data_IF_325190124056
#
_entry.id   IF_325190124056
#
_cell.length_a   1.000
_cell.length_b   1.000
_cell.length_c   1.000
_cell.angle_alpha   90.00
_cell.angle_beta   90.00
_cell.angle_gamma   90.00
#
_symmetry.space_group_name_H-M   'P 1'
#
loop_
_entity.id
_entity.type
_entity.pdbx_description
1 polymer ?
#
# COMPACT_ATOMS: atom_id res chain seq x y z
N UNK A 1 -12.19 -1.66 -19.39
CA UNK A 1 -11.39 -0.12 -18.68
C UNK A 1 -10.48 -0.84 -18.26
N UNK A 2 -9.25 0.31 -18.47
CA UNK A 2 -8.18 0.34 -18.24
C UNK A 2 -7.36 -0.65 -16.70
N UNK A 3 -8.28 -0.04 -15.72
CA UNK A 3 -7.64 -0.64 -14.09
C UNK A 3 -8.04 -1.90 -14.35
N UNK A 4 -9.45 -2.10 -15.17
CA UNK A 4 -9.29 -3.90 -14.57
C UNK A 4 -8.54 -5.04 -15.60
N UNK A 5 -8.25 -4.10 -16.53
CA UNK A 5 -7.39 -4.94 -17.77
C UNK A 5 -5.94 -4.60 -17.04
N UNK A 6 -5.59 -3.66 -16.59
CA UNK A 6 -4.55 -3.79 -16.47
C UNK A 6 -4.02 -4.50 -14.59
N UNK A 7 -5.04 -4.82 -13.70
CA UNK A 7 -4.84 -5.50 -12.96
C UNK A 7 -5.18 -7.37 -12.66
N UNK A 8 -5.61 -7.25 -14.12
CA UNK A 8 -6.11 -8.97 -14.79
C UNK A 8 -5.21 -9.33 -14.96
N UNK A 9 -4.01 -9.24 -15.19
CA UNK A 9 -2.62 -9.31 -16.01
C UNK A 9 -1.41 -10.11 -14.95
N UNK A 10 -2.11 -11.34 -14.44
CA UNK A 10 -1.83 -11.88 -13.09
C UNK A 10 -0.14 -12.66 -13.36
N UNK A 11 -0.03 -13.19 -15.01
CA UNK A 11 0.84 -13.96 -15.16
C UNK A 11 2.18 -12.99 -15.61
N UNK A 12 1.83 -11.44 -15.44
CA UNK A 12 2.87 -10.78 -15.92
C UNK A 12 3.14 -10.50 -14.43
N UNK A 13 2.49 -10.29 -13.24
CA UNK A 13 2.54 -9.29 -12.22
C UNK A 13 1.33 -9.78 -10.84
N UNK A 14 1.94 -10.50 -9.87
CA UNK A 14 1.32 -10.77 -8.91
C UNK A 14 0.25 -9.82 -8.57
N UNK A 15 -0.98 -9.93 -8.06
CA UNK A 15 -1.65 -8.89 -7.38
C UNK A 15 -1.22 -8.27 -6.40
N UNK A 16 -0.32 -9.42 -5.75
CA UNK A 16 0.22 -8.86 -4.58
C UNK A 16 1.61 -7.86 -4.75
N UNK A 17 2.23 -8.00 -5.74
CA UNK A 17 3.19 -7.08 -6.08
C UNK A 17 2.71 -5.94 -6.51
N UNK A 18 1.54 -6.08 -7.68
CA UNK A 18 1.03 -4.81 -8.24
C UNK A 18 0.76 -4.11 -7.06
N UNK A 19 -0.31 -4.67 -5.83
CA UNK A 19 -0.41 -3.92 -4.92
C UNK A 19 0.42 -3.27 -4.38
N UNK A 20 1.78 -4.12 -4.39
CA UNK A 20 2.91 -3.19 -3.46
C UNK A 20 3.23 -1.80 -3.92
N UNK A 21 3.33 -2.20 -5.66
CA UNK A 21 3.92 -1.50 -6.44
C UNK A 21 2.82 0.36 -6.26
N UNK A 22 1.60 -0.29 -6.72
CA UNK A 22 0.78 1.27 -6.08
C UNK A 22 0.67 1.33 -5.35
N UNK A 23 0.99 1.20 -3.97
CA UNK A 23 0.58 1.68 -2.65
C UNK A 23 2.27 2.21 -2.60
N UNK A 24 3.14 1.99 -3.28
CA UNK A 24 4.24 2.83 -3.16
C UNK A 24 4.29 3.87 -4.21
N UNK A 25 4.25 4.23 -5.45
CA UNK A 25 3.75 5.39 -6.29
C UNK A 25 3.01 6.36 -5.69
N UNK A 26 1.86 5.95 -4.78
CA UNK A 26 0.83 6.75 -4.53
C UNK A 26 1.26 7.29 -2.81
N UNK A 27 2.38 6.46 -2.49
CA UNK A 27 2.93 7.25 -1.38
C UNK A 27 3.47 7.93 -1.58
N UNK A 28 4.81 7.93 -2.61
CA UNK A 28 5.86 9.04 -3.04
C UNK A 28 5.06 9.92 -3.71
N UNK A 29 3.72 10.08 -3.91
CA UNK A 29 3.29 11.47 -4.34
C UNK A 29 2.63 12.03 -3.09
N UNK A 30 2.21 10.74 -2.26
CA UNK A 30 2.15 11.96 -1.17
C UNK A 30 -0.22 11.88 -1.80
N UNK A 31 -0.24 11.04 -1.89
CA UNK A 31 -2.13 10.62 -2.52
C UNK A 31 -2.30 9.95 -1.22
N UNK A 32 -2.66 10.58 0.03
CA UNK A 32 -2.89 9.62 0.72
C UNK A 32 -4.48 9.05 1.24
N UNK A 33 -5.20 9.41 0.68
CA UNK A 33 -6.37 9.21 0.53
C UNK A 33 -6.95 7.97 -0.16
N UNK A 34 -5.65 7.48 -1.65
CA UNK A 34 -5.69 6.72 -2.54
C UNK A 34 -4.60 5.57 -1.89
N UNK A 35 -3.65 6.00 -1.41
CA UNK A 35 -2.77 5.04 -0.45
C UNK A 35 -3.39 4.14 0.33
N UNK A 36 -4.70 4.72 1.51
CA UNK A 36 -5.53 4.15 2.32
C UNK A 36 -6.58 3.08 1.11
N UNK A 37 -7.17 3.79 0.63
CA UNK A 37 -7.67 2.68 -0.50
C UNK A 37 -7.39 1.31 -0.84
N UNK A 38 -5.45 1.71 -0.78
CA UNK A 38 -5.09 0.78 -1.56
C UNK A 38 -4.45 -0.14 -0.63
N UNK A 39 -4.42 0.50 0.35
CA UNK A 39 -3.85 -0.59 1.53
C UNK A 39 -5.11 -1.35 1.76
N UNK A 40 -6.36 -1.42 1.70
CA UNK A 40 -7.32 -2.10 2.11
C UNK A 40 -6.90 -3.43 0.73
N UNK A 41 -6.84 -3.00 -0.03
CA UNK A 41 -6.99 -3.86 -1.68
C UNK A 41 -5.77 -4.83 -1.45
N UNK A 42 -4.61 -4.29 -0.64
CA UNK A 42 -3.33 -5.05 -0.45
C UNK A 42 -3.66 -6.04 0.44
N UNK A 43 -4.17 -5.56 1.96
CA UNK A 43 -4.25 -6.37 2.57
C UNK A 43 -5.68 -7.36 2.24
N UNK A 44 -6.04 -7.47 1.23
CA UNK A 44 -6.75 -8.48 0.71
C UNK A 44 -5.70 -9.35 -0.33
N UNK A 45 -4.77 -9.13 -0.70
CA UNK A 45 -3.62 -9.14 -1.84
C UNK A 45 -2.65 -9.92 -0.43
N UNK A 46 -2.93 -10.33 0.24
CA UNK A 46 -2.29 -10.99 1.62
C UNK A 46 -1.21 -10.27 2.05
N UNK A 47 -1.14 -8.67 1.43
CA UNK A 47 0.21 -7.79 2.10
C UNK A 47 0.14 -7.30 3.38
N UNK A 48 1.26 -7.88 4.46
CA UNK A 48 1.16 -7.96 5.68
C UNK A 48 1.49 -6.64 6.49
N UNK A 49 0.91 -6.32 7.33
CA UNK A 49 1.28 -4.80 7.97
C UNK A 49 2.66 -4.90 8.08
N UNK A 50 3.61 -5.46 8.32
CA UNK A 50 4.68 -5.90 8.52
C UNK A 50 5.63 -5.39 7.22
N UNK A 51 5.17 -5.64 6.35
CA UNK A 51 5.44 -5.54 5.25
C UNK A 51 5.34 -4.17 4.64
N UNK A 52 3.87 -3.74 4.43
CA UNK A 52 3.82 -2.51 4.47
C UNK A 52 4.35 -1.27 4.92
N UNK A 53 5.18 -1.86 6.38
CA UNK A 53 5.68 -1.02 7.30
C UNK A 53 7.32 -0.91 6.54
N UNK A 54 8.02 -1.82 6.28
CA UNK A 54 9.20 -2.15 5.68
C UNK A 54 8.76 -1.00 4.16
N UNK A 55 8.12 -1.09 3.46
CA UNK A 55 7.74 -0.56 2.58
C UNK A 55 7.88 0.85 2.85
N UNK A 56 7.05 1.23 3.28
CA UNK A 56 7.30 3.02 4.34
C UNK A 56 8.88 3.57 4.82
N UNK A 57 9.28 1.99 5.30
CA UNK A 57 10.82 2.09 5.59
C UNK A 57 11.82 2.43 5.03
N UNK A 58 11.85 1.57 3.67
CA UNK A 58 12.66 1.70 2.15
C UNK A 58 12.17 3.12 1.57
N UNK A 59 11.24 3.33 1.77
CA UNK A 59 10.69 4.79 0.92
C UNK A 59 11.36 6.14 1.40
N UNK A 60 11.08 6.02 3.39
CA UNK A 60 11.50 6.88 4.03
C UNK A 60 13.31 7.62 3.21
N UNK A 61 13.49 6.91 2.79
CA UNK A 61 15.01 7.31 2.07
C UNK A 61 15.22 7.72 0.69
N UNK A 62 14.29 7.47 0.04
CA UNK A 62 14.10 7.75 -0.82
C UNK A 62 12.92 9.08 -2.07
N UNK A 63 12.21 8.97 -0.96
CA UNK A 63 10.64 9.97 -1.04
C UNK A 63 10.43 11.22 -0.13
N UNK A 64 12.00 10.83 1.12
CA UNK A 64 11.20 11.42 2.49
C UNK A 64 10.75 10.95 3.44
N UNK A 65 11.18 11.12 4.98
CA UNK A 65 10.69 11.01 5.94
C UNK A 65 9.07 11.28 6.47
N UNK A 66 8.41 12.72 5.83
CA UNK A 66 7.29 13.22 5.68
C UNK A 66 5.91 12.49 5.19
N UNK A 67 6.58 11.92 4.14
CA UNK A 67 5.85 11.37 3.59
C UNK A 67 5.48 10.19 3.66
N UNK A 68 6.50 9.24 4.25
CA UNK A 68 6.27 8.20 4.69
C UNK A 68 6.10 7.77 5.82
N UNK A 69 6.04 8.86 6.86
CA UNK A 69 5.64 9.07 8.19
C UNK A 69 4.00 9.21 8.28
N UNK A 70 3.38 9.64 6.96
CA UNK A 70 2.16 9.83 6.57
C UNK A 70 1.02 9.15 6.53
N UNK A 71 2.01 7.76 6.74
CA UNK A 71 1.45 6.69 5.89
C UNK A 71 1.34 5.50 6.94
N UNK A 72 1.85 5.72 8.32
CA UNK A 72 1.93 5.01 10.01
C UNK A 72 0.20 5.60 10.26
N UNK A 73 -0.24 6.19 10.30
CA UNK A 73 -1.86 6.20 10.45
C UNK A 73 -2.83 5.54 9.68
N UNK A 74 -2.37 5.42 8.47
CA UNK A 74 -3.37 4.66 7.94
C UNK A 74 -3.25 3.25 7.73
N UNK A 75 -2.35 3.13 8.12
CA UNK A 75 -1.55 1.47 8.14
C UNK A 75 -2.38 1.16 9.51
N UNK A 76 -2.17 1.63 10.23
CA UNK A 76 -3.08 1.47 11.92
C UNK A 76 -4.75 1.24 11.64
N UNK A 77 -5.25 1.99 11.22
CA UNK A 77 -6.53 2.24 10.35
C UNK A 77 -7.19 0.72 9.18
N UNK A 78 -6.34 0.52 8.81
CA UNK A 78 -6.46 -1.00 7.80
C UNK A 78 -6.22 -1.68 8.67
N UNK A 79 -4.91 -2.17 9.34
CA UNK A 79 -4.27 -3.16 9.72
C UNK A 79 -5.04 -3.53 11.16
N UNK A 80 -4.89 -2.79 12.12
CA UNK A 80 -5.51 -3.14 12.92
C UNK A 80 -7.39 -2.70 13.58
N UNK A 81 -7.76 -3.07 12.58
CA UNK A 81 -9.66 -2.38 12.46
C UNK A 81 -9.65 -3.47 12.94
N UNK A 82 -9.16 -5.07 13.01
CA UNK A 82 -10.09 -6.26 13.38
C UNK A 82 -9.14 -6.62 14.15
N UNK A 83 -8.97 -6.00 15.19
CA UNK A 83 -8.50 -6.30 16.66
C UNK A 83 -9.01 -5.02 17.58
N UNK A 84 -10.11 -4.62 17.22
CA UNK A 84 -10.75 -3.82 18.03
C UNK A 84 -11.80 -4.61 18.68
N UNK A 85 -11.90 -4.22 20.28
CA UNK A 85 -13.38 -5.27 20.93
C UNK A 85 -14.24 -4.45 21.29
#
# INVERSE_FOLDING_TARGET
MLFGDVWSRENKLSLRDRSMITISALMAQGLYPQVKAHLIIGKEHVLTKEEIVEIATQLAFYCGWPKAWSVFPLVDEVYNTDNKI
#
